data_IF_764963501989
#
_entry.id   IF_764963501989
#
_cell.length_a   1.000
_cell.length_b   1.000
_cell.length_c   1.000
_cell.angle_alpha   90.00
_cell.angle_beta   90.00
_cell.angle_gamma   90.00
#
_symmetry.space_group_name_H-M   'P 1'
#
loop_
_entity.id
_entity.type
_entity.pdbx_description
1 polymer ?
#
# COMPACT_ATOMS: atom_id res chain seq x y z
N UNK A 1 15.48 7.58 16.47
CA UNK A 1 16.49 7.37 15.77
C UNK A 1 17.11 6.13 16.17
N UNK A 2 16.58 4.63 16.84
CA UNK A 2 16.75 3.91 16.49
C UNK A 2 15.65 2.95 15.15
N UNK A 3 13.95 3.40 15.53
CA UNK A 3 13.42 2.45 14.55
C UNK A 3 13.40 3.20 13.51
N UNK A 4 13.18 4.10 12.99
CA UNK A 4 13.60 4.90 11.75
C UNK A 4 15.20 4.18 10.69
N UNK A 5 15.69 3.54 11.54
CA UNK A 5 17.38 2.85 10.81
C UNK A 5 16.98 1.18 11.08
N UNK A 6 16.22 0.75 11.59
CA UNK A 6 16.06 -0.32 11.43
C UNK A 6 15.28 -1.02 10.94
N UNK A 7 13.87 -0.49 10.01
CA UNK A 7 12.85 -0.57 9.56
C UNK A 7 13.36 -1.24 8.08
N UNK A 8 14.50 -0.45 7.70
CA UNK A 8 15.14 -1.02 5.93
C UNK A 8 16.10 -2.75 6.30
N UNK A 9 16.99 -2.52 7.32
CA UNK A 9 17.67 -3.83 8.23
C UNK A 9 17.14 -4.54 9.32
N UNK A 10 16.12 -4.46 9.89
CA UNK A 10 15.48 -5.46 10.83
C UNK A 10 14.17 -5.11 11.10
N UNK A 11 13.13 -5.13 10.22
CA UNK A 11 11.77 -4.76 10.38
C UNK A 11 11.35 -5.47 11.61
N UNK A 12 11.44 -6.67 11.96
CA UNK A 12 11.16 -7.80 13.10
C UNK A 12 11.07 -6.89 14.27
N UNK A 13 12.79 -6.59 14.56
CA UNK A 13 13.49 -6.03 15.46
C UNK A 13 12.77 -5.02 15.81
N UNK A 14 12.64 -3.66 14.58
CA UNK A 14 12.33 -2.67 14.84
C UNK A 14 11.22 -2.82 15.52
N UNK A 15 9.60 -3.36 15.05
CA UNK A 15 8.59 -3.75 15.50
C UNK A 15 8.35 -4.28 17.04
N UNK A 16 9.25 -5.15 17.66
CA UNK A 16 9.74 -5.39 18.72
C UNK A 16 9.70 -4.39 19.61
N UNK A 17 11.33 -3.35 19.16
CA UNK A 17 11.52 -2.28 20.24
C UNK A 17 10.05 -1.24 20.23
N UNK A 18 9.52 -0.87 18.74
CA UNK A 18 8.26 0.00 18.96
C UNK A 18 7.29 -0.70 20.13
N UNK A 19 6.89 -1.73 20.04
CA UNK A 19 5.86 -2.35 20.87
C UNK A 19 6.23 -1.96 22.79
N UNK A 20 7.48 -2.07 22.88
CA UNK A 20 8.06 -2.11 24.09
C UNK A 20 7.77 -0.39 24.43
N UNK A 21 8.30 0.65 23.44
CA UNK A 21 8.24 1.88 23.44
C UNK A 21 6.70 2.60 23.49
N UNK A 22 5.89 1.71 22.86
CA UNK A 22 4.16 2.02 22.73
C UNK A 22 3.86 1.81 24.67
N UNK A 23 4.50 0.30 24.80
CA UNK A 23 3.70 0.08 26.46
C UNK A 23 4.29 1.49 27.45
N UNK A 24 5.23 1.94 27.61
CA UNK A 24 5.74 3.07 28.41
C UNK A 24 5.51 4.33 27.73
N UNK A 25 5.32 4.30 26.60
CA UNK A 25 5.09 6.35 25.60
C UNK A 25 3.74 6.61 25.12
N UNK A 26 2.25 5.53 25.57
CA UNK A 26 1.30 5.68 24.49
C UNK A 26 0.66 6.68 24.37
N UNK A 27 1.09 7.86 25.59
CA UNK A 27 0.62 9.31 25.20
C UNK A 27 1.66 10.21 24.27
N UNK A 28 2.68 9.59 23.68
CA UNK A 28 3.51 10.37 23.08
C UNK A 28 3.00 10.31 21.41
N UNK A 29 2.06 11.32 20.86
CA UNK A 29 1.69 10.61 19.55
C UNK A 29 2.99 10.27 18.80
N UNK A 30 4.51 10.74 18.35
CA UNK A 30 5.21 10.44 17.69
C UNK A 30 5.38 8.69 18.13
N UNK A 31 5.85 8.41 19.48
CA UNK A 31 5.39 7.26 19.58
C UNK A 31 4.62 6.23 19.08
N UNK A 32 3.39 6.51 18.79
CA UNK A 32 2.31 5.68 17.69
C UNK A 32 2.58 5.79 16.61
N UNK A 33 3.31 6.91 16.14
CA UNK A 33 3.52 6.98 14.75
C UNK A 33 4.91 5.94 14.35
N UNK A 34 5.77 6.53 15.35
CA UNK A 34 6.75 4.93 15.21
C UNK A 34 6.98 3.77 15.17
N UNK A 35 5.82 3.39 16.11
CA UNK A 35 4.78 1.96 15.89
C UNK A 35 4.08 1.58 15.23
N UNK A 36 3.01 2.25 14.51
CA UNK A 36 2.39 2.41 12.95
C UNK A 36 3.71 2.08 11.83
N UNK A 37 4.23 2.84 11.84
CA UNK A 37 5.23 2.22 11.12
C UNK A 37 6.07 1.08 10.77
N UNK A 38 6.54 0.79 12.04
CA UNK A 38 7.19 -0.41 12.21
C UNK A 38 6.14 -2.02 12.04
N UNK A 39 4.80 -1.34 12.50
CA UNK A 39 3.52 -2.72 11.99
C UNK A 39 3.25 -2.63 10.97
N UNK A 40 3.42 -1.05 10.17
CA UNK A 40 3.21 -1.30 8.76
C UNK A 40 4.20 -1.81 7.95
N UNK A 41 5.48 -1.70 8.03
CA UNK A 41 6.66 -2.33 7.63
C UNK A 41 6.61 -4.08 7.59
N UNK A 42 6.55 -4.50 8.62
CA UNK A 42 6.05 -5.95 8.98
C UNK A 42 4.51 -6.07 8.33
N UNK A 43 3.89 -5.62 7.73
CA UNK A 43 2.64 -5.56 7.23
C UNK A 43 1.48 -6.00 7.85
N UNK A 44 1.76 -5.69 9.11
CA UNK A 44 0.66 -5.48 10.43
C UNK A 44 0.03 -4.46 10.27
N UNK A 45 -1.51 -4.55 9.18
CA UNK A 45 -1.88 -3.22 8.88
C UNK A 45 -3.28 -2.88 9.58
N UNK A 46 -3.32 -3.97 10.24
CA UNK A 46 -4.51 -3.48 11.48
C UNK A 46 -3.87 -2.82 12.63
N UNK A 47 -3.32 -3.39 13.02
CA UNK A 47 -2.31 -2.81 14.54
C UNK A 47 -1.77 -1.28 13.87
N UNK A 48 -0.82 -1.10 12.61
CA UNK A 48 -0.68 0.22 11.67
C UNK A 48 -1.44 0.90 11.87
N UNK A 49 -2.67 0.80 11.51
CA UNK A 49 -3.94 1.38 11.48
C UNK A 49 -4.75 2.10 12.45
N UNK A 50 -4.64 0.99 13.75
CA UNK A 50 -4.99 1.73 15.15
C UNK A 50 -4.11 2.61 15.87
N UNK A 51 -2.96 2.57 15.43
CA UNK A 51 -1.60 3.40 15.94
C UNK A 51 -1.57 4.44 15.08
N UNK A 52 -1.80 4.46 13.65
CA UNK A 52 -2.44 6.41 12.84
C UNK A 52 -3.33 6.49 13.52
N UNK A 53 -4.59 6.18 13.41
CA UNK A 53 -5.50 6.72 14.20
C UNK A 53 -5.85 7.40 15.27
N UNK A 54 -4.36 6.50 16.55
CA UNK A 54 -4.41 7.20 17.86
C UNK A 54 -3.84 8.38 17.28
N UNK A 55 -2.79 8.26 16.58
CA UNK A 55 -1.53 9.75 16.48
C UNK A 55 -2.10 10.89 15.82
N UNK A 56 -3.31 10.49 14.61
CA UNK A 56 -4.03 11.37 13.94
C UNK A 56 -4.93 12.05 15.09
N UNK A 57 -5.94 11.31 16.01
CA UNK A 57 -6.75 12.11 16.96
C UNK A 57 -5.85 12.96 17.86
N UNK A 58 -4.78 12.85 18.21
CA UNK A 58 -3.14 12.99 18.99
C UNK A 58 -3.32 14.21 18.55
N UNK A 59 -3.24 14.39 17.37
CA UNK A 59 -1.84 15.90 16.98
C UNK A 59 -3.07 16.84 15.57
N UNK A 60 -4.37 15.83 15.32
CA UNK A 60 -4.87 16.35 14.15
C UNK A 60 -4.21 16.72 12.76
N UNK A 61 -3.27 16.28 12.69
CA UNK A 61 -2.81 16.15 11.55
C UNK A 61 -3.05 15.04 10.56
N UNK A 62 -3.04 15.21 9.11
CA UNK A 62 -3.32 14.90 8.15
C UNK A 62 -2.42 14.20 7.17
N UNK A 63 -1.38 14.08 7.44
CA UNK A 63 0.10 13.66 6.51
C UNK A 63 0.21 12.17 6.73
N UNK A 64 -0.50 11.38 7.74
CA UNK A 64 -0.63 10.04 8.01
C UNK A 64 -2.08 9.53 6.93
N UNK A 65 -2.52 10.57 6.05
CA UNK A 65 -3.75 9.92 5.23
C UNK A 65 -3.72 9.11 4.36
N UNK A 66 -2.55 9.32 3.36
CA UNK A 66 -2.04 8.31 2.43
C UNK A 66 -1.83 6.70 3.17
N UNK A 67 -0.73 6.51 4.12
CA UNK A 67 -0.13 5.53 4.71
C UNK A 67 -1.63 4.81 5.37
N UNK A 68 -2.55 5.42 6.09
CA UNK A 68 -3.99 4.86 6.57
C UNK A 68 -4.66 4.22 5.37
N UNK A 69 -4.81 4.90 4.53
CA UNK A 69 -5.90 4.64 3.09
C UNK A 69 -4.88 3.44 2.71
N UNK A 70 -3.40 3.10 2.89
CA UNK A 70 -2.57 2.30 2.09
C UNK A 70 -2.95 0.83 3.06
N UNK A 71 -2.82 0.66 4.05
CA UNK A 71 -3.67 -0.17 5.41
C UNK A 71 -4.48 -0.49 4.97
N UNK A 72 -5.77 0.09 4.52
CA UNK A 72 -7.34 -0.28 4.10
C UNK A 72 -6.67 -1.18 2.84
N UNK A 73 -5.95 -0.35 1.97
CA UNK A 73 -6.04 -1.57 1.13
C UNK A 73 -4.92 -3.09 0.92
N UNK A 74 -4.13 -2.93 1.87
CA UNK A 74 -3.18 -4.02 2.76
C UNK A 74 -3.99 -4.97 3.52
N UNK A 75 -5.38 -4.50 3.83
CA UNK A 75 -6.13 -5.47 4.85
C UNK A 75 -7.50 -5.93 3.64
N UNK A 76 -7.00 -5.80 2.15
CA UNK A 76 -7.82 -6.17 0.81
C UNK A 76 -9.31 -5.62 0.95
N UNK A 77 -9.02 -4.07 1.04
CA UNK A 77 -10.45 -3.00 1.20
C UNK A 77 -10.31 -1.99 0.30
N UNK A 78 -9.82 -1.89 -1.01
CA UNK A 78 -9.21 -1.30 -2.03
C UNK A 78 -10.38 -0.11 -2.31
N UNK A 79 -11.67 -0.09 -1.83
CA UNK A 79 -13.14 0.43 -2.14
C UNK A 79 -12.62 1.34 -0.96
N UNK A 80 -12.44 1.17 0.36
CA UNK A 80 -12.33 1.94 0.76
C UNK A 80 -10.72 2.76 0.87
N UNK A 81 -9.89 2.53 0.46
CA UNK A 81 -8.44 3.85 -0.38
C UNK A 81 -9.13 4.49 -1.25
N UNK A 82 -10.23 4.02 -1.87
CA UNK A 82 -10.53 4.64 -2.92
C UNK A 82 -11.51 5.90 -2.54
N UNK A 83 -12.13 5.68 -1.47
CA UNK A 83 -13.33 6.40 -0.77
C UNK A 83 -12.47 7.42 0.17
N UNK A 84 -11.35 7.39 1.03
CA UNK A 84 -10.19 8.16 1.25
C UNK A 84 -9.62 9.23 0.82
N UNK A 85 -9.51 8.32 -0.89
CA UNK A 85 -8.66 9.53 -1.70
C UNK A 85 -9.95 10.43 -2.33
N UNK A 86 -11.09 10.43 -2.11
CA UNK A 86 -11.83 11.04 -2.28
C UNK A 86 -12.26 12.34 -1.27
N UNK A 87 -11.71 11.80 0.23
CA UNK A 87 -12.29 12.45 0.96
C UNK A 87 -11.63 14.01 1.68
N UNK A 88 -12.20 14.72 1.72
CA UNK A 88 -11.33 15.77 2.33
C UNK A 88 -10.25 16.46 2.68
N UNK A 89 -9.81 15.46 3.68
CA UNK A 89 -8.47 15.28 4.48
C UNK A 89 -7.42 15.32 3.01
N UNK A 90 -7.83 15.00 1.91
CA UNK A 90 -6.67 15.09 0.36
C UNK A 90 -6.36 16.54 0.19
N UNK A 91 -7.15 17.41 0.53
CA UNK A 91 -7.11 18.59 0.35
C UNK A 91 -5.71 19.66 1.43
N UNK A 92 -5.70 19.05 2.47
CA UNK A 92 -5.26 19.50 3.69
C UNK A 92 -3.41 18.90 3.55
N UNK A 93 -3.62 18.12 2.34
CA UNK A 93 -2.08 17.40 2.27
C UNK A 93 -1.43 18.27 1.65
N UNK A 94 0.25 18.59 1.87
CA UNK A 94 1.06 18.93 1.14
C UNK A 94 1.27 18.52 0.09
N UNK A 95 1.86 18.93 -1.07
CA UNK A 95 2.11 18.21 -2.38
C UNK A 95 2.69 16.83 -2.34
N UNK A 96 3.79 16.41 -1.87
CA UNK A 96 3.76 15.05 -1.65
C UNK A 96 3.05 14.16 -0.84
N UNK A 97 2.18 14.68 0.09
CA UNK A 97 0.96 14.25 0.65
C UNK A 97 0.12 14.15 -0.59
N UNK A 98 -0.15 14.48 -1.41
CA UNK A 98 -1.30 14.28 -2.36
C UNK A 98 -0.99 13.94 -3.76
N UNK A 99 0.61 13.80 -3.94
CA UNK A 99 1.19 12.51 -4.79
C UNK A 99 1.26 10.98 -3.96
N UNK A 100 1.32 11.14 -2.54
CA UNK A 100 1.52 9.51 -2.02
C UNK A 100 0.23 8.98 -2.10
N UNK A 101 -1.17 9.79 -1.85
CA UNK A 101 -2.44 9.39 -1.93
C UNK A 101 -3.07 8.97 -3.57
N UNK A 102 -2.10 9.60 -4.36
CA UNK A 102 -2.74 9.43 -5.92
C UNK A 102 -2.11 7.96 -5.98
N UNK A 103 -0.31 7.81 -5.48
CA UNK A 103 -0.17 6.88 -5.96
C UNK A 103 -0.80 5.22 -5.20
N UNK A 104 -1.21 5.31 -4.29
CA UNK A 104 -2.62 4.70 -3.21
C UNK A 104 -3.32 4.43 -3.80
N UNK A 105 -4.15 4.88 -4.81
CA UNK A 105 -5.57 4.98 -5.04
C UNK A 105 -5.37 4.24 -6.49
N UNK A 106 -4.06 4.89 -6.88
CA UNK A 106 -3.81 3.80 -8.61
C UNK A 106 -3.50 2.69 -8.54
N UNK A 107 -3.06 2.24 -6.90
CA UNK A 107 -2.86 0.73 -6.30
C UNK A 107 -3.72 0.00 -5.90
N UNK A 108 -5.11 0.85 -5.18
CA UNK A 108 -6.19 0.63 -5.00
C UNK A 108 -7.28 -0.17 -6.61
N UNK A 109 -7.07 0.59 -7.56
CA UNK A 109 -7.91 0.55 -8.75
C UNK A 109 -7.01 -0.92 -9.62
N UNK A 110 -5.52 -1.13 -9.08
CA UNK A 110 -4.81 -2.52 -9.44
C UNK A 110 -5.59 -3.45 -8.95
N UNK A 111 -5.06 -3.50 -8.05
CA UNK A 111 -6.05 -4.67 -6.84
C UNK A 111 -7.59 -5.21 -7.35
N UNK A 112 -8.23 -4.44 -8.03
CA UNK A 112 -9.65 -4.25 -8.95
C UNK A 112 -9.57 -4.44 -10.22
N UNK A 113 -8.80 -4.60 -10.81
CA UNK A 113 -8.56 -5.12 -11.73
C UNK A 113 -8.81 -3.98 -12.85
N UNK A 114 -8.86 -2.49 -12.55
CA UNK A 114 -9.20 -1.30 -13.09
C UNK A 114 -8.18 -0.54 -13.54
N UNK A 115 -7.36 -1.38 -14.66
CA UNK A 115 -5.94 -0.60 -14.83
C UNK A 115 -6.13 0.43 -15.78
N UNK A 116 -7.31 0.88 -16.70
CA UNK A 116 -7.22 2.37 -17.05
C UNK A 116 -7.55 3.23 -16.50
N UNK A 117 -7.97 3.05 -15.69
CA UNK A 117 -8.71 4.21 -14.22
C UNK A 117 -7.51 4.13 -13.61
N UNK A 118 -6.50 3.06 -13.39
CA UNK A 118 -5.18 3.37 -12.35
C UNK A 118 -4.15 4.59 -13.19
N UNK A 119 -3.77 3.93 -14.39
CA UNK A 119 -3.62 5.10 -15.14
C UNK A 119 -3.59 6.30 -15.52
N UNK A 120 -5.37 6.90 -15.40
CA UNK A 120 -5.68 8.07 -15.65
C UNK A 120 -5.71 8.30 -13.88
N UNK A 121 -5.29 8.06 -13.29
CA UNK A 121 -5.29 8.16 -11.63
C UNK A 121 -3.85 9.04 -11.50
N UNK A 122 -3.07 8.43 -12.23
CA UNK A 122 -1.52 8.96 -11.90
C UNK A 122 -1.12 9.94 -12.99
N UNK A 123 -2.29 10.07 -13.66
CA UNK A 123 -1.65 11.15 -14.93
C UNK A 123 -1.70 12.94 -14.02
N UNK A 124 -1.17 12.77 -13.73
CA UNK A 124 -0.85 14.58 -12.99
C UNK A 124 -0.41 15.25 -13.54
N UNK A 125 -0.09 16.93 -13.26
CA UNK A 125 0.81 17.91 -13.93
C UNK A 125 2.17 17.19 -13.58
N UNK A 126 2.59 16.78 -11.79
CA UNK A 126 3.65 15.64 -11.12
C UNK A 126 4.41 15.07 -11.89
N UNK A 127 3.59 14.30 -12.99
CA UNK A 127 4.18 13.25 -13.67
C UNK A 127 4.98 13.75 -15.00
N UNK A 128 4.33 14.82 -15.17
CA UNK A 128 4.75 15.41 -16.50
C UNK A 128 5.83 16.27 -16.13
N UNK A 129 6.57 16.41 -15.14
CA UNK A 129 7.39 17.24 -14.47
C UNK A 129 8.32 17.51 -14.66
N UNK A 130 9.29 18.53 -15.17
CA UNK A 130 10.97 18.33 -15.21
C UNK A 130 11.61 18.44 -13.82
N UNK A 131 11.68 18.98 -12.81
CA UNK A 131 11.63 19.22 -11.84
C UNK A 131 11.47 17.45 -10.95
N UNK A 132 12.82 17.25 -10.43
CA UNK A 132 12.97 16.17 -9.85
C UNK A 132 12.72 16.49 -8.23
N UNK A 133 11.60 15.56 -7.66
CA UNK A 133 10.79 15.63 -6.41
C UNK A 133 11.31 14.20 -5.95
N UNK A 134 11.61 14.33 -4.63
CA UNK A 134 10.96 12.49 -3.86
C UNK A 134 10.63 11.74 -4.48
N UNK A 135 9.63 12.18 -4.89
CA UNK A 135 8.01 11.14 -5.37
C UNK A 135 8.59 10.70 -6.92
N UNK A 136 9.29 11.57 -7.57
CA UNK A 136 9.52 10.95 -8.92
C UNK A 136 9.50 10.13 -9.69
N UNK A 137 10.52 9.48 -9.03
CA UNK A 137 11.12 7.91 -9.88
C UNK A 137 9.84 7.18 -9.41
N UNK A 138 9.68 7.01 -8.55
CA UNK A 138 8.45 6.09 -7.68
C UNK A 138 7.10 6.55 -8.29
N UNK A 139 7.31 7.84 -8.63
CA UNK A 139 5.37 8.36 -9.48
C UNK A 139 5.40 7.60 -11.05
N UNK A 140 6.83 7.60 -11.62
CA UNK A 140 6.76 7.37 -12.77
C UNK A 140 7.49 5.78 -13.29
N UNK A 141 7.86 5.39 -12.28
CA UNK A 141 7.23 4.01 -12.03
C UNK A 141 6.00 2.90 -12.32
N UNK A 142 5.35 3.84 -11.03
CA UNK A 142 4.16 3.45 -10.74
C UNK A 142 2.91 3.30 -11.97
N UNK A 143 3.65 5.04 -13.03
CA UNK A 143 2.75 4.95 -14.33
C UNK A 143 3.39 3.61 -15.50
N UNK A 144 4.76 3.48 -15.37
CA UNK A 144 5.07 2.33 -16.50
C UNK A 144 4.71 0.97 -15.98
N UNK A 145 4.59 0.81 -14.60
CA UNK A 145 4.02 -0.51 -14.62
C UNK A 145 2.42 -0.72 -14.42
N UNK A 146 1.73 -0.15 -14.27
CA UNK A 146 0.23 0.21 -14.68
C UNK A 146 0.35 0.19 -16.34
N UNK A 147 1.12 0.90 -16.97
CA UNK A 147 1.24 0.93 -18.60
C UNK A 147 1.21 -0.72 -18.97
N UNK A 148 2.06 -1.28 -18.23
CA UNK A 148 2.91 -2.57 -18.51
C UNK A 148 1.70 -3.58 -18.10
N UNK A 149 0.92 -3.43 -17.20
CA UNK A 149 0.34 -4.19 -17.07
C UNK A 149 -1.25 -4.21 -17.74
N UNK A 150 -1.42 -2.87 -17.94
CA UNK A 150 -2.30 -3.00 -19.41
C UNK A 150 -1.66 -3.26 -20.83
N UNK A 151 -0.76 -3.69 -20.93
CA UNK A 151 -0.37 -4.43 -22.44
C UNK A 151 0.32 -3.17 -23.38
N UNK A 152 0.64 -2.07 -22.56
CA UNK A 152 1.20 -0.46 -23.03
C UNK A 152 2.43 -0.87 -23.23
N UNK A 153 3.04 -1.75 -23.86
CA UNK A 153 4.38 -1.95 -23.74
C UNK A 153 5.41 -1.05 -23.83
N UNK A 154 5.32 -0.28 -25.38
CA UNK A 154 6.41 0.65 -25.42
C UNK A 154 6.15 1.75 -24.91
N UNK A 155 5.06 2.30 -24.03
CA UNK A 155 4.77 3.37 -23.14
C UNK A 155 5.59 2.60 -21.91
N UNK A 156 4.89 1.66 -21.47
CA UNK A 156 5.87 1.58 -20.24
C UNK A 156 7.02 1.64 -20.04
N UNK A 157 7.76 1.38 -21.41
CA UNK A 157 9.45 1.54 -21.48
C UNK A 157 10.13 2.54 -21.71
N UNK A 158 9.30 3.52 -21.98
CA UNK A 158 9.52 4.79 -21.88
C UNK A 158 9.68 5.94 -20.45
N UNK A 159 8.47 5.38 -20.35
CA UNK A 159 8.04 5.53 -18.42
C UNK A 159 9.22 5.36 -17.82
N UNK A 160 9.74 3.86 -17.86
CA UNK A 160 10.74 3.02 -16.92
C UNK A 160 12.33 3.86 -16.95
N UNK A 161 12.29 3.83 -18.49
CA UNK A 161 13.61 4.71 -18.67
C UNK A 161 13.69 6.37 -17.99
N UNK A 162 12.43 7.04 -17.89
CA UNK A 162 12.00 8.43 -17.37
C UNK A 162 12.23 7.66 -15.84
N UNK A 163 11.60 7.39 -15.30
CA UNK A 163 11.98 6.89 -14.02
C UNK A 163 13.39 6.27 -13.67
N UNK A 164 14.20 5.81 -14.16
CA UNK A 164 15.61 5.37 -13.83
C UNK A 164 16.43 7.08 -14.36
N UNK A 165 16.14 8.02 -15.02
CA UNK A 165 16.73 9.10 -15.37
C UNK A 165 16.59 10.05 -13.46
N UNK A 166 15.30 9.79 -12.93
CA UNK A 166 14.73 10.58 -11.87
C UNK A 166 15.32 9.75 -10.43
N UNK A 167 15.89 8.52 -10.43
CA UNK A 167 16.18 7.43 -8.97
C UNK A 167 17.91 7.51 -9.09
N UNK A 168 17.80 8.75 -9.01
CA UNK A 168 19.00 9.12 -8.04
C UNK A 168 20.07 8.18 -7.14
N UNK A 169 19.10 7.67 -6.66
CA UNK A 169 19.22 7.33 -5.23
C UNK A 169 18.98 5.67 -4.91
N UNK A 170 18.76 5.18 -6.09
CA UNK A 170 18.39 3.82 -6.75
C UNK A 170 17.29 2.93 -5.35
N UNK A 171 16.28 4.27 -5.64
CA UNK A 171 14.85 3.84 -4.60
C UNK A 171 14.67 3.13 -5.42
N UNK A 172 14.21 2.53 -6.67
CA UNK A 172 13.37 2.08 -7.28
C UNK A 172 14.17 0.98 -8.26
N UNK A 173 13.87 -0.90 -8.99
CA UNK A 173 14.34 -1.40 -9.41
C UNK A 173 13.76 -1.31 -11.08
N UNK A 174 13.77 0.30 -11.48
CA UNK A 174 13.56 0.55 -12.67
C UNK A 174 14.64 0.37 -14.00
N UNK A 175 15.75 0.38 -13.24
CA UNK A 175 17.05 -0.13 -14.40
C UNK A 175 16.84 -1.46 -14.77
N UNK A 176 16.25 -2.26 -13.52
CA UNK A 176 16.43 -3.99 -13.80
C UNK A 176 15.08 -4.37 -14.64
N UNK A 177 13.92 -3.67 -14.05
CA UNK A 177 12.70 -4.02 -14.78
C UNK A 177 13.15 -3.24 -16.44
N UNK A 178 13.43 -2.25 -17.17
CA UNK A 178 13.84 -1.42 -18.28
C UNK A 178 14.53 -3.18 -18.98
N UNK A 179 16.23 -3.01 -18.34
CA UNK A 179 16.58 -4.55 -18.81
C UNK A 179 15.87 -5.93 -19.41
N UNK A 180 14.76 -6.05 -18.52
CA UNK A 180 14.10 -7.05 -18.50
C UNK A 180 13.41 -7.34 -19.97
N UNK A 181 12.29 -6.00 -20.22
CA UNK A 181 11.70 -5.44 -21.23
C UNK A 181 12.78 -5.45 -22.57
N UNK A 182 14.11 -4.93 -22.24
CA UNK A 182 15.13 -4.95 -23.60
C UNK A 182 15.75 -6.72 -24.43
N UNK A 183 15.20 -7.69 -23.11
CA UNK A 183 15.48 -8.92 -23.07
C UNK A 183 16.97 -8.94 -22.82
N UNK A 184 17.42 -8.24 -21.81
CA UNK A 184 18.70 -8.87 -21.53
C UNK A 184 18.13 -9.27 -19.59
N UNK A 185 18.73 -10.24 -19.56
CA UNK A 185 18.52 -11.23 -18.37
C UNK A 185 19.90 -10.48 -17.54
N UNK A 186 19.88 -10.25 -16.44
CA UNK A 186 20.78 -10.14 -15.61
C UNK A 186 20.94 -11.46 -14.54
N UNK A 187 22.18 -12.26 -14.76
CA UNK A 187 22.18 -13.33 -14.05
C UNK A 187 23.17 -12.65 -12.66
N UNK A 188 23.00 -12.99 -11.74
CA UNK A 188 23.90 -13.16 -10.47
C UNK A 188 25.16 -13.15 -10.96
N UNK A 189 26.16 -12.78 -10.72
CA UNK A 189 27.43 -12.89 -10.32
C UNK A 189 28.22 -13.37 -9.70
N UNK A 190 26.96 -13.41 -8.42
CA UNK A 190 27.61 -14.09 -6.86
C UNK A 190 26.86 -15.21 -6.22
N UNK A 191 25.92 -15.68 -7.06
CA UNK A 191 25.20 -17.55 -6.90
C UNK A 191 25.13 -17.97 -8.17
N UNK A 192 25.70 -19.05 -8.76
CA UNK A 192 25.91 -20.23 -7.54
C UNK A 192 27.48 -20.94 -8.21
N UNK A 193 27.93 -20.96 -7.34
CA UNK A 193 29.03 -21.75 -7.19
C UNK A 193 28.66 -23.27 -6.71
N UNK A 194 27.56 -23.90 -6.36
CA UNK A 194 27.24 -25.25 -7.07
C UNK A 194 26.54 -25.76 -8.41
N UNK A 195 27.61 -26.47 -8.53
CA UNK A 195 26.96 -27.91 -9.34
C UNK A 195 27.10 -27.23 -10.68
N UNK A 196 28.38 -27.17 -11.67
CA UNK A 196 28.45 -28.22 -12.69
C UNK A 196 27.69 -29.30 -12.94
N UNK A 197 26.81 -30.05 -13.25
CA UNK A 197 26.70 -30.86 -13.88
C UNK A 197 26.10 -30.64 -15.63
N UNK A 198 27.31 -30.84 -16.16
CA UNK A 198 26.63 -31.19 -17.81
C UNK A 198 25.92 -32.38 -17.75
N UNK A 199 24.95 -32.58 -18.98
CA UNK A 199 24.27 -33.99 -19.20
C UNK A 199 24.03 -33.55 -20.98
N UNK A 200 25.15 -33.78 -21.78
CA UNK A 200 25.15 -34.16 -23.07
C UNK A 200 24.42 -35.90 -22.67
N UNK A 201 23.40 -36.13 -23.92
CA UNK A 201 23.50 -37.55 -24.06
C UNK A 201 22.75 -38.69 -23.99
N UNK A 202 21.55 -38.81 -23.79
CA UNK A 202 21.19 -40.39 -24.96
C UNK A 202 21.65 -41.65 -24.38
N UNK A 203 20.66 -42.43 -23.47
CA UNK A 203 20.01 -43.79 -24.21
C UNK A 203 18.84 -44.22 -23.37
N UNK A 204 18.37 -45.11 -23.90
CA UNK A 204 16.96 -45.89 -23.50
C UNK A 204 16.92 -47.17 -22.67
N UNK A 205 16.10 -47.90 -21.91
CA UNK A 205 15.40 -48.94 -21.56
C UNK A 205 14.30 -48.76 -20.85
N UNK A 206 12.80 -49.25 -20.88
CA UNK A 206 11.86 -50.21 -20.41
C UNK A 206 11.59 -50.00 -19.22
N UNK A 207 10.03 -50.58 -18.87
CA UNK A 207 9.51 -51.09 -18.27
C UNK A 207 9.31 -51.45 -16.82
N UNK A 208 8.21 -51.27 -16.45
CA UNK A 208 7.61 -52.47 -14.68
C UNK A 208 6.48 -51.12 -14.51
N UNK A 209 5.19 -51.63 -14.51
CA UNK A 209 4.10 -51.22 -13.81
C UNK A 209 3.84 -52.03 -13.32
N UNK A 210 2.52 -51.70 -12.13
CA UNK A 210 1.99 -50.79 -11.38
C UNK A 210 1.69 -50.98 -10.32
N UNK A 211 1.39 -49.57 -9.12
CA UNK A 211 0.20 -49.48 -7.77
C UNK A 211 0.28 -50.56 -6.55
N UNK A 212 -0.75 -50.13 -6.12
CA UNK A 212 -0.72 -49.06 -5.06
C UNK A 212 -0.89 -49.02 -3.12
N UNK A 213 -1.15 -48.40 -2.41
CA UNK A 213 -1.83 -48.25 -1.57
C UNK A 213 -1.91 -47.52 0.07
N UNK A 214 -2.24 -46.51 0.43
CA UNK A 214 -3.30 -45.75 1.86
C UNK A 214 -2.14 -45.31 2.95
N UNK A 215 -2.87 -44.45 3.24
CA UNK A 215 -3.15 -44.30 4.81
C UNK A 215 -2.55 -42.58 5.17
N UNK A 216 -3.81 -41.66 4.42
CA UNK A 216 -4.60 -41.42 5.65
C UNK A 216 -4.22 -41.46 7.40
N UNK A 217 -3.58 -40.01 7.71
CA UNK A 217 -4.13 -39.08 8.59
C UNK A 217 -4.21 -38.08 8.69
N UNK A 218 -6.01 -37.96 9.63
CA UNK A 218 -6.73 -36.73 9.58
C UNK A 218 -6.98 -35.97 11.09
N UNK A 219 -5.81 -34.55 11.01
CA UNK A 219 -6.52 -34.36 12.31
C UNK A 219 -7.23 -32.68 12.30
N UNK A 220 -8.02 -32.90 12.40
CA UNK A 220 -8.92 -31.81 11.90
C UNK A 220 -8.84 -30.87 13.99
N UNK A 221 -7.92 -29.44 13.61
CA UNK A 221 -8.62 -29.21 14.74
C UNK A 221 -8.98 -27.52 14.40
N UNK A 222 -10.68 -27.50 14.30
CA UNK A 222 -11.53 -26.17 14.54
C UNK A 222 -11.44 -25.62 15.82
N UNK A 223 -10.70 -24.48 15.62
CA UNK A 223 -10.61 -23.75 16.65
C UNK A 223 -11.82 -22.48 16.02
N UNK A 224 -12.92 -22.82 16.94
CA UNK A 224 -14.47 -22.19 17.01
C UNK A 224 -14.30 -20.77 17.35
N UNK A 225 -13.50 -19.50 17.26
CA UNK A 225 -14.16 -18.20 17.86
C UNK A 225 -15.54 -17.62 17.51
N UNK A 226 -16.38 -17.84 18.37
CA UNK A 226 -17.55 -17.42 18.10
C UNK A 226 -17.49 -16.03 18.09
N UNK A 227 -18.27 -15.43 17.45
CA UNK A 227 -18.64 -13.61 17.04
C UNK A 227 -19.57 -13.55 17.95
N UNK A 228 -19.36 -12.51 18.79
CA UNK A 228 -20.26 -12.09 19.42
C UNK A 228 -21.32 -10.48 19.11
N UNK A 229 -22.17 -10.75 18.88
CA UNK A 229 -23.13 -9.79 18.14
C UNK A 229 -23.22 -8.51 19.55
N UNK A 230 -22.89 -7.36 19.16
CA UNK A 230 -23.16 -6.43 20.05
C UNK A 230 -24.29 -5.49 18.72
N UNK A 231 -25.73 -5.94 18.96
CA UNK A 231 -26.56 -5.28 18.90
C UNK A 231 -26.68 -3.54 19.81
N UNK A 232 -26.66 -2.58 18.71
CA UNK A 232 -27.09 -1.45 19.95
C UNK A 232 -28.29 -0.69 19.03
N UNK A 233 -29.91 -0.99 19.35
CA UNK A 233 -30.69 -0.32 18.87
C UNK A 233 -31.45 0.47 19.59
N UNK A 234 -32.23 1.40 19.24
CA UNK A 234 -33.12 2.48 20.22
C UNK A 234 -32.60 3.73 21.12
N UNK A 235 -32.92 4.62 19.72
CA UNK A 235 -34.25 5.45 19.86
C UNK A 235 -34.16 6.50 21.19
N UNK A 236 -34.50 7.98 21.34
CA UNK A 236 -35.36 8.83 20.56
C UNK A 236 -35.34 10.04 21.46
N UNK A 237 -35.27 10.99 20.74
CA UNK A 237 -35.70 12.72 21.39
C UNK A 237 -36.22 13.14 19.87
N UNK A 238 -37.29 13.36 19.40
CA UNK A 238 -37.60 14.47 19.19
C UNK A 238 -38.07 15.07 19.88
N UNK A 239 -38.56 16.33 19.97
CA UNK A 239 -39.34 17.09 20.41
C UNK A 239 -39.25 18.57 19.87
N UNK A 240 -40.90 19.30 19.12
CA UNK A 240 -41.04 20.22 18.23
C UNK A 240 -41.48 21.10 19.65
N UNK A 241 -40.99 22.54 19.20
CA UNK A 241 -41.94 23.52 19.60
C UNK A 241 -41.96 24.84 18.16
N UNK A 242 -42.84 24.52 17.74
CA UNK A 242 -43.46 26.08 17.03
C UNK A 242 -42.96 27.15 17.70
N UNK A 243 -42.49 28.38 17.09
CA UNK A 243 -43.26 29.42 16.15
C UNK A 243 -43.18 30.83 16.43
N UNK A 244 -42.68 31.50 15.82
CA UNK A 244 -43.34 33.12 16.05
C UNK A 244 -42.99 33.86 14.65
N UNK A 245 -43.77 34.54 13.85
CA UNK A 245 -44.03 35.07 12.74
C UNK A 245 -43.79 36.87 13.03
N UNK A 246 -42.68 37.12 12.18
CA UNK A 246 -43.30 38.33 11.46
C UNK A 246 -42.52 39.25 10.73
N UNK A 247 -43.71 39.22 9.60
CA UNK A 247 -44.05 39.75 8.65
C UNK A 247 -43.91 41.60 9.17
N UNK A 248 -43.14 42.71 8.32
CA UNK A 248 -43.93 43.74 8.24
C UNK A 248 -42.66 44.27 7.50
N UNK A 249 -43.05 44.93 5.90
CA UNK A 249 -43.12 45.84 5.33
C UNK A 249 -41.67 46.56 4.88
N UNK A 250 -41.58 46.47 3.38
CA UNK A 250 -41.75 47.98 2.64
C UNK A 250 -41.38 49.18 2.67
N UNK A 251 -40.29 49.74 2.12
CA UNK A 251 -40.28 51.16 1.36
C UNK A 251 -39.03 51.39 1.21
N UNK A 252 -38.56 52.43 -0.01
CA UNK A 252 -38.97 53.19 -0.50
C UNK A 252 -37.59 53.30 -1.08
N UNK A 253 -37.71 53.73 -2.86
CA UNK A 253 -36.93 54.17 -3.36
C UNK A 253 -35.43 54.32 -3.74
#
# INVERSE_FOLDING_TARGET
>A
MMVARLIDEDPEGAYGYSRVALRLASRVAAVREAAGFAAYATQKYSEALAEFRAARRMTGNVDLWPVMADCERGLGRPEKTLDMAGAPEVHKLDKAGQVEMRLVAAGARRDMDQLDAAIVTLQSPELASSSVQPWTARLRYAYADALLEAGREGEAREWFAKAVEADKDGSTDASDRLAEMDGVEFVDALGDEEGGNGSEGDEASAQGAPAPDAGSDSVDDEDDVTDEDVKDTDEDVKDHVSGDVVEVRDDKD
#
